data_IF_488057139501
#
_entry.id   IF_488057139501
#
_cell.length_a   1.000
_cell.length_b   1.000
_cell.length_c   1.000
_cell.angle_alpha   90.00
_cell.angle_beta   90.00
_cell.angle_gamma   90.00
#
_symmetry.space_group_name_H-M   'P 1'
#
loop_
_entity.id
_entity.type
_entity.pdbx_description
1 polymer ?
#
# COMPACT_ATOMS: atom_id res chain seq x y z
N UNK A 1 -7.98 -36.86 -25.67
CA UNK A 1 -6.96 -36.88 -25.16
C UNK A 1 -7.25 -35.77 -23.42
N UNK A 2 -8.25 -35.48 -22.97
CA UNK A 2 -8.44 -34.49 -21.87
C UNK A 2 -9.13 -35.51 -20.95
N UNK A 3 -9.41 -36.78 -20.46
CA UNK A 3 -10.20 -36.89 -19.31
C UNK A 3 -9.29 -37.65 -18.71
N UNK A 4 -8.02 -37.80 -18.54
CA UNK A 4 -7.29 -38.90 -17.47
C UNK A 4 -5.89 -38.28 -17.12
N UNK A 5 -5.69 -37.14 -16.81
CA UNK A 5 -5.15 -35.91 -16.74
C UNK A 5 -4.19 -36.18 -15.05
N UNK A 6 -5.80 -36.28 -14.11
CA UNK A 6 -5.05 -36.10 -12.61
C UNK A 6 -5.72 -37.73 -12.18
N UNK A 7 -4.89 -38.76 -12.22
CA UNK A 7 -5.53 -40.03 -11.32
C UNK A 7 -6.87 -39.41 -10.14
N UNK A 8 -7.82 -40.34 -10.23
CA UNK A 8 -8.44 -40.56 -8.74
C UNK A 8 -9.53 -39.04 -9.01
N UNK A 9 -9.34 -37.92 -10.39
CA UNK A 9 -10.54 -36.67 -9.97
C UNK A 9 -11.85 -37.19 -10.30
N UNK A 10 -11.94 -38.27 -11.00
CA UNK A 10 -13.45 -39.12 -11.08
C UNK A 10 -14.17 -39.41 -9.78
N UNK A 11 -13.54 -40.03 -8.84
CA UNK A 11 -13.18 -40.85 -8.19
C UNK A 11 -13.61 -39.27 -6.35
N UNK A 12 -12.94 -38.21 -6.86
CA UNK A 12 -13.07 -37.62 -5.93
C UNK A 12 -14.47 -36.58 -6.38
N UNK A 13 -14.87 -36.20 -7.88
CA UNK A 13 -16.13 -35.67 -7.73
C UNK A 13 -17.15 -36.85 -7.30
N UNK A 14 -17.24 -38.21 -7.67
CA UNK A 14 -18.03 -38.68 -6.86
C UNK A 14 -18.51 -38.84 -5.83
N UNK A 15 -17.35 -38.45 -4.58
CA UNK A 15 -17.42 -38.27 -3.35
C UNK A 15 -17.93 -36.75 -2.59
N UNK A 16 -17.88 -35.72 -3.83
CA UNK A 16 -18.56 -34.89 -3.33
C UNK A 16 -19.30 -33.82 -4.25
N UNK A 17 -20.30 -34.95 -5.03
CA UNK A 17 -21.14 -34.98 -6.60
C UNK A 17 -22.79 -33.84 -5.66
N UNK A 18 -22.46 -34.70 -4.48
CA UNK A 18 -24.26 -34.71 -4.13
C UNK A 18 -24.14 -33.14 -3.02
N UNK A 19 -22.93 -33.15 -2.77
CA UNK A 19 -22.86 -31.78 -2.00
C UNK A 19 -22.29 -30.59 -2.95
N UNK A 20 -22.10 -30.67 -4.46
CA UNK A 20 -21.49 -29.73 -5.38
C UNK A 20 -22.98 -29.38 -5.83
N UNK A 21 -23.98 -29.95 -6.02
CA UNK A 21 -25.12 -30.02 -6.49
C UNK A 21 -26.20 -29.75 -5.35
N UNK A 22 -25.62 -29.68 -3.80
CA UNK A 22 -26.46 -28.71 -3.05
C UNK A 22 -25.90 -27.27 -2.76
N UNK A 23 -25.09 -27.49 -3.10
CA UNK A 23 -24.20 -25.88 -2.91
C UNK A 23 -24.59 -25.07 -4.29
N UNK A 24 -24.94 -25.52 -5.05
CA UNK A 24 -25.17 -25.37 -6.45
C UNK A 24 -27.06 -24.69 -6.68
N UNK A 25 -27.80 -25.74 -5.97
CA UNK A 25 -29.07 -25.70 -5.36
C UNK A 25 -29.21 -24.27 -4.98
N UNK A 26 -28.57 -24.23 -3.48
CA UNK A 26 -28.49 -22.98 -2.59
C UNK A 26 -28.25 -21.81 -3.47
N UNK A 27 -27.12 -21.70 -4.36
CA UNK A 27 -26.90 -20.47 -4.96
C UNK A 27 -27.53 -19.65 -5.88
N UNK A 28 -28.94 -20.60 -6.51
CA UNK A 28 -29.55 -20.80 -7.58
C UNK A 28 -31.07 -20.51 -6.73
N UNK A 29 -31.51 -21.26 -5.85
CA UNK A 29 -32.81 -21.70 -5.43
C UNK A 29 -33.63 -20.54 -4.75
N UNK A 30 -33.25 -18.73 -4.30
CA UNK A 30 -34.21 -17.90 -4.03
C UNK A 30 -34.06 -16.89 -4.79
N UNK A 31 -34.78 -16.00 -4.77
CA UNK A 31 -34.90 -14.78 -5.23
C UNK A 31 -34.18 -13.41 -4.66
N UNK A 32 -34.34 -13.72 -3.53
CA UNK A 32 -33.16 -12.60 -2.26
C UNK A 32 -32.57 -12.94 -1.79
N UNK A 33 -31.17 -13.19 -1.95
CA UNK A 33 -30.21 -13.44 -1.28
C UNK A 33 -29.43 -12.19 -0.48
N UNK A 34 -29.08 -12.20 0.44
CA UNK A 34 -28.31 -11.34 1.20
C UNK A 34 -26.77 -12.03 0.98
N UNK A 35 -25.23 -10.95 1.29
CA UNK A 35 -24.18 -11.17 1.52
C UNK A 35 -23.76 -12.55 2.75
N UNK A 36 -24.67 -12.23 3.72
CA UNK A 36 -24.52 -13.43 5.01
C UNK A 36 -25.21 -14.52 4.71
N UNK A 37 -26.32 -14.48 3.85
CA UNK A 37 -26.37 -15.95 3.10
C UNK A 37 -25.54 -16.28 2.19
N UNK A 38 -24.80 -16.07 1.52
CA UNK A 38 -23.95 -16.21 0.80
C UNK A 38 -22.56 -16.87 1.61
N UNK A 39 -22.34 -15.68 2.67
CA UNK A 39 -21.13 -16.74 3.41
C UNK A 39 -21.45 -17.94 3.67
N UNK A 40 -22.62 -17.74 4.47
CA UNK A 40 -22.70 -19.62 5.20
C UNK A 40 -22.74 -20.12 4.09
N UNK A 41 -23.38 -20.32 2.91
CA UNK A 41 -23.15 -21.37 1.89
C UNK A 41 -22.01 -21.75 1.27
N UNK A 42 -20.53 -20.15 1.38
CA UNK A 42 -19.15 -20.61 1.30
C UNK A 42 -19.07 -21.41 2.54
N UNK A 43 -19.29 -20.88 3.89
CA UNK A 43 -18.72 -21.97 4.95
C UNK A 43 -19.33 -23.34 4.68
N UNK A 44 -20.36 -23.54 4.54
CA UNK A 44 -20.94 -24.67 4.77
C UNK A 44 -20.66 -25.50 3.90
N UNK A 45 -19.92 -25.21 2.36
CA UNK A 45 -19.47 -26.02 1.51
C UNK A 45 -17.90 -26.03 2.07
N UNK A 46 -17.12 -25.35 2.93
CA UNK A 46 -15.64 -25.45 3.16
C UNK A 46 -16.06 -26.31 4.52
N UNK A 47 -17.38 -27.04 4.95
CA UNK A 47 -17.30 -27.88 6.75
C UNK A 47 -17.63 -28.92 6.26
N UNK A 48 -18.56 -29.01 4.64
CA UNK A 48 -18.39 -30.20 3.49
C UNK A 48 -16.84 -30.91 3.31
N UNK A 49 -16.11 -30.14 2.74
CA UNK A 49 -14.76 -30.54 2.27
C UNK A 49 -13.98 -31.29 3.54
N UNK A 50 -14.20 -29.84 4.31
CA UNK A 50 -13.17 -30.41 5.61
C UNK A 50 -13.26 -31.84 6.44
N UNK A 51 -14.49 -31.73 6.09
CA UNK A 51 -15.11 -33.94 6.74
C UNK A 51 -14.35 -35.06 5.71
N UNK A 52 -14.00 -34.55 4.67
CA UNK A 52 -12.64 -35.57 4.22
C UNK A 52 -11.31 -35.36 4.73
N UNK A 53 -11.54 -36.59 5.16
CA UNK A 53 -9.56 -36.38 5.92
C UNK A 53 -9.26 -37.08 5.01
N UNK A 54 -8.17 -35.59 4.02
CA UNK A 54 -6.94 -36.15 3.57
C UNK A 54 -5.60 -35.06 3.30
N UNK A 55 -4.75 -35.85 3.35
CA UNK A 55 -3.42 -34.46 3.01
C UNK A 55 -3.23 -33.47 2.16
N UNK A 56 -4.02 -34.28 0.81
CA UNK A 56 -4.64 -33.01 -0.44
C UNK A 56 -5.72 -32.36 -0.16
N UNK A 57 -6.02 -31.52 0.77
CA UNK A 57 -7.57 -31.05 0.90
C UNK A 57 -8.01 -30.25 -0.41
N UNK A 58 -6.30 -29.15 -0.47
CA UNK A 58 -6.42 -28.50 -2.20
C UNK A 58 -7.43 -29.24 -3.40
N UNK A 59 -7.50 -30.49 -3.33
CA UNK A 59 -7.47 -31.04 -4.58
C UNK A 59 -9.37 -31.30 -4.65
N UNK A 60 -9.89 -31.56 -3.23
CA UNK A 60 -11.21 -31.45 -3.49
C UNK A 60 -11.79 -30.21 -3.39
N UNK A 61 -11.46 -28.91 -2.58
CA UNK A 61 -11.59 -27.43 -3.20
C UNK A 61 -11.39 -27.57 -4.17
N UNK A 62 -10.62 -28.11 -5.37
CA UNK A 62 -10.68 -27.32 -6.64
C UNK A 62 -11.63 -27.92 -7.59
N UNK A 63 -12.13 -29.48 -7.71
CA UNK A 63 -12.90 -30.75 -8.14
C UNK A 63 -14.21 -29.82 -7.62
N UNK A 64 -14.42 -29.42 -6.01
CA UNK A 64 -15.78 -28.73 -5.45
C UNK A 64 -15.92 -27.27 -6.50
N UNK A 65 -15.11 -26.49 -6.59
CA UNK A 65 -15.35 -25.39 -7.53
C UNK A 65 -15.83 -25.89 -9.52
N UNK A 66 -15.07 -26.91 -9.36
CA UNK A 66 -15.00 -26.84 -10.77
C UNK A 66 -16.87 -27.47 -11.17
N UNK A 67 -17.31 -28.34 -10.30
CA UNK A 67 -18.13 -28.79 -10.25
C UNK A 67 -19.55 -27.68 -10.21
N UNK A 68 -19.43 -27.06 -9.02
CA UNK A 68 -20.17 -26.21 -9.20
C UNK A 68 -20.35 -24.70 -10.65
N UNK A 69 -19.23 -24.85 -10.80
CA UNK A 69 -19.12 -24.12 -11.82
C UNK A 69 -19.60 -24.67 -13.44
N UNK A 70 -19.25 -25.62 -13.60
CA UNK A 70 -19.28 -26.47 -14.65
C UNK A 70 -21.04 -26.92 -14.63
N UNK A 71 -21.96 -27.03 -12.92
CA UNK A 71 -23.22 -27.20 -13.47
C UNK A 71 -23.77 -25.39 -13.48
N UNK A 72 -23.47 -24.63 -13.42
CA UNK A 72 -23.68 -23.26 -13.62
C UNK A 72 -23.48 -22.86 -15.15
N UNK A 73 -22.61 -23.64 -15.65
CA UNK A 73 -22.49 -23.06 -17.19
C UNK A 73 -23.48 -24.25 -18.23
N UNK A 74 -23.61 -25.39 -17.24
CA UNK A 74 -24.13 -26.48 -18.45
C UNK A 74 -25.98 -26.02 -18.33
N UNK A 75 -26.50 -25.65 -16.97
CA UNK A 75 -27.39 -25.03 -16.67
C UNK A 75 -27.87 -23.57 -17.58
N UNK A 76 -26.93 -22.86 -17.64
CA UNK A 76 -27.34 -21.59 -18.63
C UNK A 76 -27.82 -20.70 -17.10
N UNK A 77 -27.05 -20.87 -15.74
CA UNK A 77 -27.32 -19.89 -14.72
C UNK A 77 -26.55 -18.91 -14.45
N UNK A 78 -25.21 -18.61 -14.69
CA UNK A 78 -24.30 -17.97 -13.96
C UNK A 78 -24.80 -16.65 -14.59
N UNK A 79 -24.83 -16.10 -15.48
CA UNK A 79 -25.31 -15.32 -15.42
C UNK A 79 -26.41 -14.53 -14.66
N UNK A 80 -27.72 -15.04 -14.31
CA UNK A 80 -28.81 -14.68 -14.26
C UNK A 80 -27.77 -14.55 -12.22
N UNK A 81 -27.66 -15.15 -11.96
CA UNK A 81 -27.03 -15.16 -10.61
C UNK A 81 -25.15 -14.49 -10.72
N UNK A 82 -24.72 -14.19 -11.15
CA UNK A 82 -23.26 -13.79 -11.55
C UNK A 82 -22.84 -13.63 -10.19
N UNK A 83 -23.76 -12.51 -9.45
CA UNK A 83 -22.56 -11.52 -8.22
C UNK A 83 -22.24 -12.81 -6.81
N UNK A 84 -24.31 -14.05 -7.19
CA UNK A 84 -23.81 -15.05 -5.95
C UNK A 84 -22.51 -16.05 -6.64
N UNK A 85 -22.24 -16.69 -7.58
CA UNK A 85 -21.57 -17.10 -8.22
C UNK A 85 -20.05 -16.49 -8.03
N UNK A 86 -19.82 -15.18 -8.21
CA UNK A 86 -18.57 -14.66 -7.99
C UNK A 86 -18.15 -14.42 -6.61
N UNK A 87 -19.29 -14.13 -5.54
CA UNK A 87 -18.94 -14.04 -4.31
C UNK A 87 -18.34 -15.82 -3.55
N UNK A 88 -19.34 -16.76 -3.69
CA UNK A 88 -18.91 -17.90 -3.64
C UNK A 88 -17.33 -18.46 -4.27
N UNK A 89 -17.10 -18.05 -5.15
CA UNK A 89 -15.69 -18.57 -6.26
C UNK A 89 -14.44 -17.34 -5.06
N UNK A 90 -14.82 -16.24 -4.98
CA UNK A 90 -14.02 -15.32 -4.04
C UNK A 90 -13.77 -16.22 -3.13
N UNK A 91 -14.69 -16.55 -1.95
CA UNK A 91 -14.72 -17.44 -0.80
C UNK A 91 -13.94 -18.63 -0.77
N UNK A 92 -14.18 -19.30 -1.76
CA UNK A 92 -13.25 -20.52 -2.11
C UNK A 92 -11.53 -20.33 -2.63
N UNK A 93 -11.59 -19.21 -3.55
CA UNK A 93 -10.17 -18.56 -3.40
C UNK A 93 -9.51 -18.30 -2.86
N UNK A 94 -9.95 -17.87 -1.79
CA UNK A 94 -9.72 -17.31 -0.22
C UNK A 94 -9.11 -18.18 0.62
N UNK A 95 -9.82 -19.38 1.11
CA UNK A 95 -9.74 -20.54 1.09
C UNK A 95 -8.36 -21.66 0.77
N UNK A 96 -8.86 -21.22 -0.53
CA UNK A 96 -7.27 -22.10 -1.13
C UNK A 96 -5.99 -20.86 -0.69
N UNK A 97 -5.95 -19.74 -0.82
CA UNK A 97 -4.78 -19.04 -0.38
C UNK A 97 -3.83 -19.03 1.28
N UNK A 98 -4.97 -19.41 2.09
CA UNK A 98 -4.54 -19.72 3.36
C UNK A 98 -4.42 -21.29 3.25
N UNK A 99 -4.20 -22.29 2.61
CA UNK A 99 -3.76 -23.30 2.23
C UNK A 99 -2.06 -23.12 1.18
N UNK A 100 -2.23 -22.28 0.69
CA UNK A 100 -1.20 -21.63 -0.21
C UNK A 100 0.25 -21.63 0.55
N UNK A 101 0.00 -21.19 1.91
CA UNK A 101 1.82 -20.86 2.04
C UNK A 101 2.48 -22.25 2.39
N UNK A 102 0.82 -23.26 3.46
CA UNK A 102 1.47 -24.30 3.59
C UNK A 102 2.09 -25.17 2.60
N UNK A 103 1.29 -25.14 1.47
CA UNK A 103 1.39 -25.65 0.27
C UNK A 103 2.91 -25.22 -0.34
N UNK A 104 3.34 -24.11 -0.30
CA UNK A 104 4.66 -23.95 -0.49
C UNK A 104 6.58 -24.27 0.19
N UNK A 105 5.45 -25.05 1.16
CA UNK A 105 6.74 -25.59 1.85
C UNK A 105 6.95 -27.11 1.24
N UNK A 106 5.70 -27.47 0.84
CA UNK A 106 6.11 -28.61 -0.07
C UNK A 106 6.25 -28.80 -1.44
N UNK A 107 7.34 -28.85 -1.68
CA UNK A 107 7.45 -28.41 -3.63
C UNK A 107 6.79 -29.96 -4.42
N UNK A 108 6.66 -30.52 -3.97
CA UNK A 108 6.08 -31.73 -4.67
C UNK A 108 4.71 -31.28 -4.52
N UNK A 109 3.53 -31.19 -3.63
CA UNK A 109 2.38 -30.97 -3.33
C UNK A 109 2.05 -29.80 -4.22
N UNK A 110 3.11 -28.73 -3.77
CA UNK A 110 3.27 -27.29 -4.55
C UNK A 110 2.90 -27.73 -6.03
N UNK A 111 3.91 -28.26 -6.63
CA UNK A 111 3.90 -28.56 -8.13
C UNK A 111 2.80 -29.02 -8.91
N UNK A 112 2.29 -30.45 -7.79
CA UNK A 112 0.84 -30.76 -8.47
C UNK A 112 -0.89 -29.80 -7.97
N UNK A 113 -0.54 -28.90 -7.42
CA UNK A 113 -1.04 -28.13 -7.33
C UNK A 113 -1.69 -26.82 -8.39
N UNK A 114 -0.35 -26.85 -8.75
CA UNK A 114 -0.13 -25.44 -9.63
C UNK A 114 -0.56 -26.57 -10.79
N UNK A 115 0.02 -27.19 -11.27
CA UNK A 115 -0.01 -28.43 -12.29
C UNK A 115 -1.71 -28.40 -12.83
N UNK A 116 -3.16 -28.82 -11.60
CA UNK A 116 -4.05 -28.75 -11.57
C UNK A 116 -4.30 -27.43 -11.90
N UNK A 117 -4.38 -26.25 -11.17
CA UNK A 117 -4.83 -24.59 -11.89
C UNK A 117 -4.62 -23.98 -13.20
N UNK A 118 -2.97 -24.65 -13.23
CA UNK A 118 -2.76 -24.69 -14.98
C UNK A 118 -3.65 -25.36 -16.35
N UNK A 119 -4.00 -26.38 -15.62
CA UNK A 119 -5.24 -27.58 -16.56
C UNK A 119 -6.35 -26.47 -16.56
N UNK A 120 -6.58 -26.06 -15.33
CA UNK A 120 -8.41 -25.63 -15.40
C UNK A 120 -8.38 -24.26 -16.15
N UNK A 121 -7.07 -23.62 -15.74
CA UNK A 121 -6.98 -22.33 -16.57
C UNK A 121 -6.93 -22.79 -18.15
N UNK A 122 -6.15 -23.56 -18.20
CA UNK A 122 -6.09 -24.05 -20.12
C UNK A 122 -7.49 -24.71 -20.47
N UNK A 123 -8.09 -24.92 -19.69
CA UNK A 123 -9.78 -26.12 -19.99
C UNK A 123 -10.35 -25.11 -20.51
N UNK A 124 -10.81 -24.25 -19.42
CA UNK A 124 -11.70 -22.94 -19.16
C UNK A 124 -11.15 -21.60 -20.01
N UNK A 125 -10.05 -21.47 -20.85
CA UNK A 125 -9.48 -20.04 -21.33
C UNK A 125 -10.26 -18.78 -21.94
N UNK A 126 -11.11 -19.62 -22.44
CA UNK A 126 -11.66 -18.60 -23.47
C UNK A 126 -13.29 -18.23 -22.60
N UNK A 127 -13.24 -18.95 -21.31
CA UNK A 127 -14.54 -18.40 -20.51
C UNK A 127 -14.11 -17.05 -20.00
N UNK A 128 -15.12 -16.46 -20.23
CA UNK A 128 -14.62 -15.15 -19.34
C UNK A 128 -15.11 -15.30 -17.74
N UNK A 129 -16.09 -16.35 -17.36
CA UNK A 129 -16.89 -16.47 -16.20
C UNK A 129 -15.88 -17.50 -14.92
N UNK A 130 -14.89 -18.17 -15.61
CA UNK A 130 -14.09 -19.07 -14.78
C UNK A 130 -13.26 -18.63 -14.01
N UNK A 131 -13.41 -18.77 -12.56
CA UNK A 131 -12.87 -18.30 -11.40
C UNK A 131 -11.15 -18.83 -11.53
N UNK A 132 -10.42 -19.57 -12.68
CA UNK A 132 -9.55 -19.65 -12.62
C UNK A 132 -8.14 -19.01 -12.66
N UNK A 133 -8.94 -18.12 -13.81
CA UNK A 133 -7.65 -16.94 -13.84
C UNK A 133 -7.18 -15.73 -12.70
N UNK A 134 -8.31 -15.49 -11.77
CA UNK A 134 -8.20 -14.73 -10.79
C UNK A 134 -7.68 -15.28 -9.74
N UNK A 135 -8.08 -16.84 -9.66
CA UNK A 135 -7.39 -17.82 -8.45
C UNK A 135 -5.47 -17.78 -8.99
N UNK A 136 -5.43 -18.09 -10.49
CA UNK A 136 -4.39 -17.85 -10.96
C UNK A 136 -3.50 -16.65 -10.95
N UNK A 137 -3.79 -15.50 -11.05
CA UNK A 137 -3.59 -14.36 -11.20
C UNK A 137 -2.76 -14.07 -8.90
N UNK A 138 -3.54 -14.38 -8.23
CA UNK A 138 -3.45 -14.24 -7.08
C UNK A 138 -2.49 -15.48 -6.64
N UNK A 139 -2.52 -16.53 -6.97
CA UNK A 139 -1.12 -17.20 -6.23
C UNK A 139 0.21 -16.33 -7.11
N UNK A 140 0.20 -16.01 -8.57
CA UNK A 140 1.61 -15.96 -9.16
C UNK A 140 2.08 -14.56 -8.17
N UNK A 141 1.16 -13.31 -8.13
CA UNK A 141 2.01 -12.23 -6.88
C UNK A 141 2.84 -12.42 -5.93
N UNK A 142 2.03 -13.84 -5.31
CA UNK A 142 3.13 -14.09 -4.09
C UNK A 142 3.98 -15.49 -4.49
N UNK A 143 4.10 -15.92 -5.46
CA UNK A 143 5.05 -17.17 -5.79
C UNK A 143 6.76 -16.76 -6.12
N UNK A 144 7.12 -18.01 -5.47
CA UNK A 144 8.82 -18.30 -5.24
C UNK A 144 8.70 -18.08 -6.88
N UNK A 145 10.23 -17.42 -7.35
CA UNK A 145 10.52 -17.33 -8.42
C UNK A 145 11.15 -18.45 -9.71
N UNK A 146 11.40 -19.62 -8.70
CA UNK A 146 11.75 -20.85 -9.20
C UNK A 146 10.53 -21.73 -10.00
N UNK A 147 8.90 -20.72 -9.77
CA UNK A 147 8.31 -21.67 -10.35
C UNK A 147 7.92 -20.44 -11.60
N UNK A 148 8.14 -19.86 -11.40
CA UNK A 148 7.06 -18.49 -12.46
C UNK A 148 8.07 -19.15 -14.00
N UNK A 149 8.87 -19.50 -14.22
CA UNK A 149 9.55 -20.07 -15.63
C UNK A 149 8.57 -21.17 -16.39
N UNK A 150 7.93 -22.15 -15.38
CA UNK A 150 7.76 -23.76 -15.80
C UNK A 150 5.80 -23.20 -15.50
N UNK A 151 5.57 -21.78 -15.22
CA UNK A 151 4.14 -21.34 -15.40
C UNK A 151 4.03 -20.76 -16.40
N UNK A 152 5.23 -19.78 -17.15
CA UNK A 152 5.19 -19.15 -18.34
C UNK A 152 4.96 -20.54 -19.48
N UNK A 153 6.34 -20.80 -19.19
CA UNK A 153 6.24 -22.27 -20.31
C UNK A 153 4.85 -23.04 -20.84
N UNK A 154 4.19 -23.17 -19.26
CA UNK A 154 2.82 -24.02 -19.76
C UNK A 154 2.17 -22.98 -20.49
N UNK A 155 1.97 -21.85 -19.87
CA UNK A 155 0.91 -21.02 -20.47
C UNK A 155 1.30 -20.37 -22.47
N UNK A 156 2.33 -20.69 -22.24
CA UNK A 156 3.22 -19.81 -23.60
C UNK A 156 2.49 -21.61 -24.80
N UNK A 157 2.77 -22.54 -24.17
CA UNK A 157 2.34 -23.47 -25.02
C UNK A 157 0.53 -23.86 -25.09
N UNK A 158 0.01 -23.82 -24.19
CA UNK A 158 -1.36 -24.06 -23.85
C UNK A 158 -2.65 -22.74 -24.46
N UNK A 159 -2.04 -21.89 -23.66
CA UNK A 159 -3.27 -20.98 -24.36
C UNK A 159 -2.77 -20.10 -25.74
N UNK A 160 -3.86 -19.85 -26.04
CA UNK A 160 -4.15 -18.98 -27.68
C UNK A 160 -4.72 -17.62 -27.43
N UNK A 161 -3.30 -16.92 -27.32
CA UNK A 161 -3.89 -15.02 -26.89
C UNK A 161 -4.82 -14.60 -27.84
N UNK A 162 -5.35 -15.47 -28.98
CA UNK A 162 -6.15 -14.80 -29.94
C UNK A 162 -7.57 -15.02 -29.84
N UNK A 163 -8.01 -16.02 -28.72
CA UNK A 163 -8.76 -16.37 -28.26
C UNK A 163 -9.14 -16.52 -26.43
N UNK A 164 -8.67 -15.76 -25.98
CA UNK A 164 -8.87 -16.43 -24.10
C UNK A 164 -9.47 -15.37 -24.39
N UNK A 165 -9.85 -15.38 -22.52
CA UNK A 165 -10.56 -14.15 -22.07
C UNK A 165 -9.89 -13.17 -21.70
N UNK A 166 -10.65 -12.44 -21.10
CA UNK A 166 -9.70 -10.66 -20.63
C UNK A 166 -8.64 -11.12 -19.62
N UNK A 167 -9.36 -11.62 -18.46
CA UNK A 167 -8.79 -11.82 -17.26
C UNK A 167 -7.56 -12.69 -17.45
N UNK A 168 -7.68 -13.50 -18.37
CA UNK A 168 -6.52 -14.80 -18.54
C UNK A 168 -5.42 -13.92 -19.17
N UNK A 169 -6.00 -13.01 -20.01
CA UNK A 169 -4.92 -12.11 -20.88
C UNK A 169 -4.10 -11.23 -20.07
N UNK A 170 -4.87 -10.77 -18.83
CA UNK A 170 -4.11 -10.16 -17.84
C UNK A 170 -3.26 -11.02 -17.03
N UNK A 171 -3.86 -11.90 -16.81
CA UNK A 171 -2.71 -13.35 -15.52
C UNK A 171 -1.32 -13.27 -16.35
N UNK A 172 -1.91 -13.90 -17.66
CA UNK A 172 -0.66 -14.81 -18.55
C UNK A 172 0.31 -13.65 -19.07
N UNK A 173 0.02 -11.56 -19.05
CA UNK A 173 0.71 -10.94 -19.43
C UNK A 173 1.71 -10.95 -18.06
N UNK A 174 1.31 -10.65 -16.64
CA UNK A 174 1.71 -10.50 -15.68
C UNK A 174 2.26 -11.91 -15.27
N UNK A 175 2.07 -12.88 -15.91
CA UNK A 175 3.23 -14.24 -15.59
C UNK A 175 4.66 -13.89 -16.42
N UNK A 176 4.31 -13.56 -17.80
CA UNK A 176 5.56 -13.37 -18.75
C UNK A 176 6.46 -12.52 -18.21
N UNK A 177 5.60 -10.50 -17.67
CA UNK A 177 6.55 -9.97 -16.61
C UNK A 177 7.74 -10.36 -15.95
N UNK A 178 6.45 -11.06 -15.54
CA UNK A 178 7.46 -12.51 -14.19
C UNK A 178 8.99 -12.58 -14.54
N UNK A 179 8.55 -13.61 -15.43
CA UNK A 179 9.49 -14.44 -16.87
C UNK A 179 10.47 -13.02 -16.92
N UNK A 180 10.37 -11.48 -16.73
CA UNK A 180 11.37 -10.77 -17.50
C UNK A 180 10.96 -11.16 -19.15
N UNK A 181 9.68 -11.48 -19.74
CA UNK A 181 9.39 -11.50 -20.88
C UNK A 181 8.55 -10.39 -21.35
N UNK A 182 9.23 -8.63 -20.98
CA UNK A 182 8.66 -7.59 -21.31
C UNK A 182 7.74 -7.36 -22.65
N UNK A 183 8.29 -7.61 -23.68
CA UNK A 183 7.79 -7.57 -25.22
C UNK A 183 6.37 -8.21 -25.51
N UNK A 184 6.90 -9.50 -24.56
CA UNK A 184 5.91 -10.52 -24.70
C UNK A 184 4.53 -9.90 -24.42
N UNK A 185 4.27 -9.59 -22.91
CA UNK A 185 3.63 -9.22 -22.24
C UNK A 185 2.80 -7.97 -22.32
N UNK A 186 3.29 -7.27 -23.70
CA UNK A 186 3.07 -6.13 -23.64
C UNK A 186 2.23 -6.38 -25.29
N UNK A 187 2.49 -7.37 -25.81
CA UNK A 187 2.40 -8.01 -26.74
C UNK A 187 0.98 -8.94 -26.81
N UNK A 188 0.53 -9.38 -25.30
CA UNK A 188 -0.52 -10.16 -24.76
C UNK A 188 -1.65 -9.06 -24.46
N UNK A 189 -1.23 -7.67 -24.14
CA UNK A 189 -2.23 -7.03 -23.96
C UNK A 189 -2.78 -6.29 -24.91
N UNK A 190 -2.23 -5.73 -25.81
CA UNK A 190 -2.08 -5.14 -27.09
C UNK A 190 -3.20 -6.06 -28.00
N UNK A 191 -3.29 -7.21 -27.87
CA UNK A 191 -3.94 -8.36 -28.95
C UNK A 191 -5.16 -8.18 -28.68
N UNK A 192 -5.95 -8.50 -29.93
CA UNK A 192 -7.74 -8.34 -30.04
C UNK A 192 -7.89 -6.53 -29.56
N UNK A 193 -6.86 -5.56 -29.82
CA UNK A 193 -6.88 -4.01 -29.48
C UNK A 193 -7.77 -3.96 -28.38
N UNK A 194 -8.02 -4.44 -26.73
CA UNK A 194 -8.65 -4.32 -25.92
C UNK A 194 -8.32 -3.45 -25.17
N UNK A 195 -9.17 -2.58 -24.61
CA UNK A 195 -8.43 -1.23 -23.63
C UNK A 195 -8.75 -1.64 -22.57
N UNK A 196 -7.64 -1.35 -22.05
CA UNK A 196 -7.13 -1.92 -20.81
C UNK A 196 -7.88 -0.39 -19.23
N UNK A 197 -8.24 -0.57 -18.27
CA UNK A 197 -8.12 0.39 -17.49
C UNK A 197 -6.92 0.38 -16.71
N UNK A 198 -6.52 1.62 -15.86
CA UNK A 198 -5.32 1.91 -15.06
C UNK A 198 -5.12 0.96 -13.96
N UNK A 199 -6.67 0.58 -13.63
CA UNK A 199 -6.33 0.05 -12.29
C UNK A 199 -6.08 -1.89 -12.55
N UNK A 200 -6.53 -2.21 -14.12
CA UNK A 200 -6.54 -3.74 -14.15
C UNK A 200 -4.35 -4.05 -14.50
N UNK A 201 -3.94 -2.96 -15.28
CA UNK A 201 -2.51 -3.08 -15.10
C UNK A 201 -1.91 -2.16 -13.69
N UNK A 202 -2.62 -2.27 -12.76
CA UNK A 202 -1.68 -1.37 -11.50
C UNK A 202 -0.49 -2.43 -11.34
N UNK A 203 -0.86 -3.90 -11.12
CA UNK A 203 0.19 -4.40 -10.57
C UNK A 203 1.46 -4.58 -11.82
N UNK A 204 0.88 -4.80 -12.91
CA UNK A 204 2.39 -4.75 -14.23
C UNK A 204 3.39 -3.28 -13.88
N UNK A 205 2.34 -2.10 -13.87
CA UNK A 205 3.23 -0.98 -13.41
C UNK A 205 3.83 -1.09 -12.57
N UNK A 206 3.51 -1.37 -11.02
CA UNK A 206 4.19 -1.58 -9.85
C UNK A 206 5.62 -2.73 -9.92
N UNK A 207 5.23 -3.63 -10.87
CA UNK A 207 6.43 -4.46 -10.64
C UNK A 207 7.47 -3.90 -11.80
N UNK A 208 7.35 -3.26 -12.94
CA UNK A 208 8.09 -2.34 -13.56
C UNK A 208 8.47 -1.66 -12.80
N UNK A 209 8.15 -0.92 -11.75
CA UNK A 209 8.91 0.22 -10.75
C UNK A 209 9.62 0.09 -10.27
N UNK A 210 9.54 -1.44 -9.17
CA UNK A 210 10.16 -2.02 -8.29
C UNK A 210 11.25 -2.58 -9.27
N UNK A 211 11.27 -2.75 -10.00
CA UNK A 211 12.45 -2.96 -11.15
C UNK A 211 13.24 -1.93 -11.89
N UNK A 212 13.09 -0.73 -11.49
CA UNK A 212 13.20 0.72 -12.27
C UNK A 212 13.11 0.66 -13.78
N UNK A 213 12.34 -0.33 -14.29
CA UNK A 213 12.14 -0.20 -15.96
C UNK A 213 11.53 1.11 -16.23
N UNK A 214 11.80 2.04 -16.15
CA UNK A 214 11.27 3.49 -16.50
C UNK A 214 11.21 3.81 -18.15
N UNK A 215 12.26 3.39 -19.02
CA UNK A 215 11.72 3.11 -20.18
C UNK A 215 10.83 2.31 -20.84
N UNK A 216 10.20 1.04 -19.98
CA UNK A 216 9.40 0.34 -20.16
C UNK A 216 8.07 1.11 -20.10
N UNK A 217 7.74 1.20 -19.01
CA UNK A 217 6.96 1.90 -18.17
C UNK A 217 6.41 3.18 -19.17
N UNK A 218 7.03 4.11 -19.42
CA UNK A 218 6.93 4.74 -20.52
C UNK A 218 6.02 4.30 -22.02
N UNK A 219 6.79 3.36 -22.60
CA UNK A 219 6.31 2.37 -23.75
C UNK A 219 5.08 2.10 -23.87
N UNK A 220 5.12 1.90 -22.17
CA UNK A 220 3.84 1.24 -22.07
C UNK A 220 2.73 1.59 -22.17
N UNK A 221 2.45 2.91 -21.20
CA UNK A 221 2.04 3.99 -21.50
C UNK A 221 1.61 4.55 -22.86
N UNK A 222 2.39 4.54 -23.68
CA UNK A 222 1.93 5.16 -25.24
C UNK A 222 1.45 4.24 -26.40
N UNK A 223 1.65 2.99 -25.53
CA UNK A 223 0.80 1.93 -26.45
C UNK A 223 -0.49 1.31 -25.68
N UNK A 224 -0.53 1.34 -24.22
CA UNK A 224 -1.70 1.05 -23.94
C UNK A 224 -2.82 1.97 -23.89
N UNK A 225 -2.63 3.03 -23.48
CA UNK A 225 -3.11 4.48 -23.33
C UNK A 225 -2.75 5.56 -24.12
N UNK A 226 -2.30 5.19 -25.48
CA UNK A 226 -2.61 5.62 -26.66
C UNK A 226 -3.87 7.06 -26.86
N UNK A 227 -4.81 7.20 -26.43
CA UNK A 227 -5.79 7.70 -26.32
C UNK A 227 -5.82 8.67 -25.32
N UNK A 228 -4.38 9.12 -24.55
CA UNK A 228 -4.56 9.84 -23.56
C UNK A 228 -3.27 10.70 -23.42
N UNK A 229 -3.56 11.18 -24.56
CA UNK A 229 -2.03 12.34 -24.96
C UNK A 229 -1.57 13.24 -23.70
N UNK A 230 -2.88 13.37 -22.48
CA UNK A 230 -2.72 14.93 -21.66
C UNK A 230 -3.33 14.28 -20.55
N UNK A 231 -3.59 13.12 -20.09
CA UNK A 231 -4.55 12.77 -18.95
C UNK A 231 -3.93 12.55 -17.98
N UNK A 232 -4.79 12.48 -16.67
CA UNK A 232 -4.76 11.89 -15.70
C UNK A 232 -5.17 10.44 -15.62
N UNK A 233 -4.14 9.63 -14.83
CA UNK A 233 -3.47 8.19 -14.93
C UNK A 233 -4.35 7.76 -14.15
N UNK A 234 -5.33 8.59 -12.87
CA UNK A 234 -6.05 7.47 -12.14
C UNK A 234 -4.93 6.95 -10.84
N UNK A 235 -5.01 5.42 -11.15
CA UNK A 235 -3.96 4.62 -10.35
C UNK A 235 -2.70 4.41 -10.75
N UNK A 236 -2.35 4.94 -11.60
CA UNK A 236 -1.29 4.94 -12.22
C UNK A 236 -0.07 6.34 -12.28
N UNK A 237 -1.23 7.53 -11.71
CA UNK A 237 -0.27 8.71 -11.83
C UNK A 237 0.69 8.83 -10.73
N UNK A 238 0.73 8.04 -9.66
CA UNK A 238 1.85 8.35 -8.99
C UNK A 238 3.15 7.51 -9.87
N UNK A 239 3.22 6.42 -9.75
CA UNK A 239 4.07 5.75 -10.91
C UNK A 239 4.33 6.85 -12.14
N UNK A 240 3.50 7.28 -12.34
CA UNK A 240 4.01 8.46 -14.06
C UNK A 240 4.85 8.97 -13.44
N UNK A 241 4.23 10.11 -12.09
CA UNK A 241 4.98 11.21 -11.61
C UNK A 241 6.58 10.77 -11.35
N UNK A 242 6.67 9.35 -10.44
CA UNK A 242 8.16 8.91 -10.29
C UNK A 242 8.91 8.99 -11.59
N UNK A 243 8.23 8.16 -12.82
CA UNK A 243 8.99 8.08 -14.13
C UNK A 243 9.51 9.16 -14.50
N UNK A 244 8.45 10.20 -14.50
CA UNK A 244 9.00 10.93 -15.71
C UNK A 244 10.09 12.62 -14.14
N UNK A 245 10.36 11.99 -12.98
CA UNK A 245 11.41 12.78 -12.30
C UNK A 245 12.34 11.50 -12.47
N UNK A 246 12.24 10.34 -12.76
CA UNK A 246 13.38 9.00 -13.08
C UNK A 246 14.11 9.68 -14.29
N UNK A 247 12.89 9.87 -15.62
CA UNK A 247 13.59 10.37 -16.51
C UNK A 247 13.75 12.10 -17.01
N UNK A 248 14.57 12.19 -17.85
CA UNK A 248 14.40 13.70 -18.56
C UNK A 248 13.30 13.88 -19.05
N UNK A 249 12.66 14.85 -18.07
CA UNK A 249 11.49 15.56 -18.44
C UNK A 249 11.60 16.58 -18.77
N UNK A 250 10.63 17.63 -19.90
CA UNK A 250 10.59 19.15 -19.91
C UNK A 250 10.78 19.93 -18.44
N UNK A 251 10.83 21.07 -18.49
CA UNK A 251 10.69 21.76 -17.08
C UNK A 251 9.29 21.66 -16.47
N UNK A 252 8.29 22.21 -17.96
CA UNK A 252 6.51 22.09 -17.40
C UNK A 252 6.05 20.94 -16.76
N UNK A 253 6.81 19.68 -17.18
CA UNK A 253 6.29 18.18 -16.76
C UNK A 253 6.62 18.01 -15.47
N UNK A 254 7.95 18.75 -15.59
CA UNK A 254 8.61 18.48 -13.79
C UNK A 254 7.71 19.40 -12.98
N UNK A 255 7.49 20.38 -12.76
CA UNK A 255 6.47 21.59 -12.01
C UNK A 255 5.62 21.21 -12.56
N UNK A 256 4.37 20.40 -13.30
CA UNK A 256 3.21 19.85 -13.09
C UNK A 256 3.04 18.77 -12.01
N UNK A 257 3.92 17.36 -11.88
CA UNK A 257 4.42 16.70 -10.82
C UNK A 257 4.43 17.40 -9.77
N UNK A 258 4.92 18.43 -9.28
CA UNK A 258 5.27 19.17 -7.69
C UNK A 258 3.64 19.56 -7.37
N UNK A 259 3.17 20.72 -8.57
CA UNK A 259 1.79 21.10 -8.25
C UNK A 259 1.08 19.99 -8.11
N UNK A 260 1.04 18.50 -8.43
CA UNK A 260 0.20 17.76 -8.29
C UNK A 260 0.51 17.67 -6.87
N UNK A 261 1.73 16.93 -6.48
CA UNK A 261 1.97 16.88 -4.92
C UNK A 261 1.26 17.56 -4.04
N UNK A 262 2.06 18.85 -4.33
CA UNK A 262 1.36 20.38 -3.43
C UNK A 262 -0.43 20.19 -3.22
N UNK A 263 -1.29 18.83 -3.76
CA UNK A 263 -2.55 19.04 -3.61
C UNK A 263 -2.97 18.20 -2.55
N UNK A 264 -1.98 16.84 -2.34
CA UNK A 264 -1.93 15.86 -1.18
C UNK A 264 -0.43 15.96 -0.58
N UNK A 265 0.35 16.41 -0.23
CA UNK A 265 1.83 16.49 0.49
C UNK A 265 1.94 15.36 1.36
N UNK A 266 3.32 14.22 0.59
CA UNK A 266 3.37 13.07 1.30
C UNK A 266 4.69 13.13 1.41
N UNK A 267 5.46 12.97 2.52
CA UNK A 267 7.13 12.84 2.12
C UNK A 267 7.80 11.60 2.13
N UNK A 268 6.88 10.64 1.93
CA UNK A 268 7.55 9.07 1.52
C UNK A 268 7.48 9.41 -0.38
N UNK A 269 6.27 10.20 -0.81
CA UNK A 269 6.57 10.16 -2.06
C UNK A 269 7.38 11.52 -2.71
N UNK A 270 7.70 12.07 -2.26
CA UNK A 270 8.77 13.39 -1.89
C UNK A 270 10.16 12.56 -1.99
N UNK A 271 10.56 12.17 -1.08
CA UNK A 271 11.69 10.96 -1.61
C UNK A 271 11.81 10.47 -2.38
N UNK A 272 10.65 9.43 -3.05
CA UNK A 272 11.00 8.68 -4.32
C UNK A 272 11.00 9.98 -5.34
N UNK A 273 9.94 10.58 -5.49
CA UNK A 273 10.27 11.09 -6.78
C UNK A 273 11.90 12.56 -6.91
N UNK A 274 12.28 12.67 -5.38
CA UNK A 274 13.69 13.29 -5.62
C UNK A 274 14.99 12.26 -5.80
N UNK A 275 14.64 10.95 -5.55
CA UNK A 275 15.79 9.82 -5.45
C UNK A 275 16.90 10.17 -6.16
N UNK A 276 16.19 10.37 -7.82
CA UNK A 276 17.20 10.69 -8.77
C UNK A 276 17.89 11.72 -8.99
N UNK A 277 17.58 13.11 -7.94
CA UNK A 277 18.05 14.63 -8.36
C UNK A 277 19.60 14.14 -7.14
N UNK A 278 20.36 15.51 -7.73
CA UNK A 278 21.35 15.99 -7.07
C UNK A 278 20.95 16.44 -5.79
N UNK A 279 22.03 16.33 -4.67
CA UNK A 279 21.94 17.02 -3.42
C UNK A 279 21.70 18.81 -3.47
N UNK A 280 22.20 19.16 -4.72
CA UNK A 280 21.96 20.70 -4.68
C UNK A 280 20.23 20.57 -5.15
N UNK A 281 19.87 19.98 -6.17
CA UNK A 281 18.66 20.01 -7.05
C UNK A 281 17.45 19.84 -5.90
N UNK A 282 17.65 18.76 -5.03
CA UNK A 282 17.18 19.00 -3.81
C UNK A 282 16.32 19.99 -3.07
N UNK A 283 18.09 20.54 -2.57
CA UNK A 283 17.71 22.55 -1.66
C UNK A 283 16.91 23.02 -2.34
N UNK A 284 17.13 23.16 -3.52
CA UNK A 284 16.54 24.28 -4.21
C UNK A 284 14.92 23.71 -4.49
N UNK A 285 14.52 22.52 -4.75
CA UNK A 285 13.45 22.48 -5.33
C UNK A 285 12.64 22.48 -3.32
N UNK A 286 13.47 22.07 -2.20
CA UNK A 286 12.52 22.31 -0.65
C UNK A 286 12.46 23.94 -0.65
N UNK A 287 13.78 24.72 -0.76
CA UNK A 287 13.11 26.26 -1.04
C UNK A 287 11.95 27.07 -1.55
N UNK A 288 11.93 26.04 -2.97
CA UNK A 288 10.80 26.56 -3.56
C UNK A 288 9.24 25.74 -2.90
N UNK A 289 9.31 24.90 -2.34
CA UNK A 289 8.28 24.10 -1.66
C UNK A 289 7.63 24.36 -0.15
N UNK A 290 8.87 24.59 0.49
CA UNK A 290 8.94 24.97 1.87
C UNK A 290 8.00 26.34 2.02
N UNK A 291 7.75 27.24 1.22
CA UNK A 291 7.14 28.52 1.28
C UNK A 291 5.38 28.34 1.11
N UNK A 292 5.42 27.35 0.28
CA UNK A 292 3.90 26.94 -0.39
C UNK A 292 3.21 25.88 0.48
N UNK A 293 3.84 25.27 1.69
CA UNK A 293 3.43 24.09 2.40
C UNK A 293 3.19 24.98 3.84
N UNK A 294 4.05 26.01 4.23
CA UNK A 294 3.75 26.52 5.36
C UNK A 294 2.52 27.28 4.85
N UNK A 295 1.82 27.58 4.39
CA UNK A 295 0.71 28.25 3.45
C UNK A 295 -0.64 27.19 4.03
N UNK A 296 0.06 26.41 4.19
CA UNK A 296 -1.54 25.04 4.35
C UNK A 296 -1.03 24.02 5.15
N UNK A 297 -0.20 24.78 6.57
CA UNK A 297 -0.10 23.67 7.74
C UNK A 297 -1.24 23.59 8.68
N UNK A 298 -2.41 24.03 8.55
CA UNK A 298 -3.81 23.56 8.84
C UNK A 298 -3.99 22.26 8.49
N UNK A 299 -3.50 21.93 7.57
CA UNK A 299 -3.76 20.26 7.16
C UNK A 299 -2.77 19.87 8.03
N UNK A 300 -3.22 18.00 8.42
CA UNK A 300 -2.10 17.47 9.04
C UNK A 300 -0.80 17.12 8.42
N UNK A 301 -1.45 16.62 7.05
CA UNK A 301 -0.42 15.65 6.42
C UNK A 301 0.87 16.85 5.98
N UNK A 302 0.61 18.23 5.79
CA UNK A 302 1.10 18.91 5.19
C UNK A 302 2.23 19.02 6.27
N UNK A 303 1.31 19.39 7.29
CA UNK A 303 2.28 20.03 8.15
C UNK A 303 3.39 18.74 9.32
N UNK A 304 3.44 17.46 8.72
CA UNK A 304 3.83 16.46 8.70
C UNK A 304 5.09 16.47 8.11
N UNK A 305 4.46 16.46 6.88
CA UNK A 305 5.42 16.68 5.30
C UNK A 305 6.39 18.19 5.83
N UNK A 306 6.11 19.54 5.89
CA UNK A 306 6.84 20.35 5.85
C UNK A 306 8.03 20.01 7.84
N UNK A 307 7.50 19.30 8.85
CA UNK A 307 8.17 19.27 9.80
C UNK A 307 9.46 18.28 9.23
N UNK A 308 8.87 17.02 8.41
CA UNK A 308 9.78 16.23 7.92
C UNK A 308 11.17 17.05 6.98
N UNK A 309 10.49 18.10 5.86
CA UNK A 309 11.57 18.29 4.99
C UNK A 309 12.54 19.35 5.97
N UNK A 310 11.90 20.06 6.58
CA UNK A 310 12.60 20.93 7.72
C UNK A 310 13.85 20.43 8.42
N UNK A 311 13.54 19.47 9.07
CA UNK A 311 14.61 18.58 9.80
C UNK A 311 15.59 17.53 8.55
N UNK A 312 15.00 16.70 7.66
CA UNK A 312 16.25 16.52 6.87
C UNK A 312 16.78 17.47 6.44
N UNK A 313 16.47 18.49 5.88
CA UNK A 313 17.19 20.02 5.11
C UNK A 313 17.82 20.77 6.03
N UNK A 314 17.65 20.43 7.39
CA UNK A 314 18.58 20.65 8.58
C UNK A 314 18.15 22.78 8.76
N UNK A 315 16.70 23.15 7.79
CA UNK A 315 16.03 24.18 7.88
C UNK A 315 15.40 24.00 9.75
N UNK A 316 17.00 24.84 10.07
CA UNK A 316 16.65 25.03 10.94
C UNK A 316 15.98 26.31 11.72
N UNK A 317 16.65 27.56 11.11
CA UNK A 317 15.89 28.93 11.54
C UNK A 317 14.56 28.95 10.64
N UNK A 318 13.72 27.97 9.76
CA UNK A 318 12.40 27.39 9.72
C UNK A 318 11.48 27.24 10.67
N UNK A 319 12.28 25.45 11.39
CA UNK A 319 11.97 25.30 12.13
C UNK A 319 11.48 25.91 13.82
N UNK A 320 12.77 26.93 13.95
CA UNK A 320 12.31 27.83 14.90
C UNK A 320 10.93 28.46 14.99
N UNK A 321 10.80 29.36 13.92
CA UNK A 321 9.75 30.06 13.02
C UNK A 321 8.67 29.29 13.13
N UNK A 322 8.76 28.14 13.03
CA UNK A 322 7.21 27.42 12.88
C UNK A 322 7.00 26.94 14.21
N UNK A 323 7.36 26.68 15.24
CA UNK A 323 7.59 26.57 16.38
C UNK A 323 6.60 28.10 17.23
N UNK A 324 7.37 28.80 16.90
CA UNK A 324 6.83 30.25 17.38
C UNK A 324 5.62 31.06 16.93
N UNK A 325 5.98 30.25 15.81
CA UNK A 325 4.07 30.80 15.10
C UNK A 325 2.90 30.29 14.98
N UNK A 326 2.90 29.00 14.53
CA UNK A 326 2.13 27.64 14.29
C UNK A 326 1.72 26.96 15.41
N UNK A 327 2.96 26.34 16.35
CA UNK A 327 2.70 25.60 17.84
C UNK A 327 1.66 26.07 18.35
N UNK A 328 0.43 24.96 18.93
CA UNK A 328 -0.64 25.40 19.51
C UNK A 328 -0.54 24.78 21.04
N UNK A 329 -0.05 23.87 20.67
CA UNK A 329 0.40 22.87 22.17
C UNK A 329 1.31 21.72 22.58
N UNK A 330 1.98 23.04 22.92
CA UNK A 330 3.55 22.15 23.42
C UNK A 330 3.66 20.92 24.22
N UNK A 331 2.63 20.46 24.90
CA UNK A 331 2.31 19.31 25.38
C UNK A 331 2.09 18.11 24.96
N UNK A 332 1.68 18.12 23.25
CA UNK A 332 1.11 17.68 22.81
C UNK A 332 1.71 17.09 21.50
N UNK A 333 3.03 17.41 21.28
CA UNK A 333 3.81 17.22 20.31
C UNK A 333 3.42 15.45 19.42
N UNK A 334 3.25 15.69 18.34
CA UNK A 334 3.69 14.48 17.17
C UNK A 334 5.30 13.82 17.16
N UNK A 335 4.88 12.60 17.18
CA UNK A 335 6.44 12.04 17.15
C UNK A 335 7.83 13.13 15.99
N UNK A 336 7.36 13.97 15.08
CA UNK A 336 7.82 14.43 13.66
C UNK A 336 8.35 15.39 14.54
N UNK A 337 7.42 16.46 15.05
CA UNK A 337 7.31 17.35 15.88
C UNK A 337 8.67 17.41 16.94
N UNK A 338 8.38 16.72 17.69
CA UNK A 338 9.80 15.86 18.98
C UNK A 338 10.64 16.04 18.37
N UNK A 339 10.83 15.10 17.29
CA UNK A 339 11.97 14.84 16.30
C UNK A 339 12.68 15.94 16.09
N UNK A 340 12.24 17.17 15.14
CA UNK A 340 12.18 17.85 14.79
C UNK A 340 13.27 18.82 16.27
N UNK A 341 12.58 19.00 17.35
CA UNK A 341 12.35 20.30 18.41
C UNK A 341 13.88 19.54 19.02
N UNK A 342 14.24 18.26 19.08
CA UNK A 342 15.44 17.37 19.57
C UNK A 342 16.41 18.02 18.47
N UNK A 343 16.19 17.76 17.21
CA UNK A 343 17.42 17.88 16.33
C UNK A 343 17.75 19.26 16.25
N UNK A 344 16.69 20.48 16.69
CA UNK A 344 17.34 21.82 16.93
C UNK A 344 17.97 22.39 18.39
N UNK A 345 17.37 21.33 19.30
CA UNK A 345 18.49 21.68 20.45
C UNK A 345 20.02 21.14 20.28
N UNK A 346 19.48 19.98 19.53
CA UNK A 346 20.95 19.27 19.47
C UNK A 346 22.35 19.86 18.15
N UNK A 347 21.52 20.52 16.89
CA UNK A 347 22.52 21.49 16.13
C UNK A 347 22.24 22.89 16.06
N UNK A 348 21.64 23.25 16.76
CA UNK A 348 21.14 24.92 16.91
C UNK A 348 20.75 25.32 18.17
N UNK A 349 21.65 24.65 19.29
CA UNK A 349 20.68 24.98 20.49
C UNK A 349 20.49 26.32 20.66
N UNK A 350 21.02 27.70 20.37
CA UNK A 350 20.58 29.41 20.30
C UNK A 350 19.30 29.59 19.38
N UNK A 351 18.55 28.67 18.35
CA UNK A 351 17.97 28.77 17.63
C UNK A 351 16.56 28.29 18.49
N UNK A 352 16.71 26.97 19.41
CA UNK A 352 16.04 26.38 20.22
C UNK A 352 15.70 27.13 21.24
N UNK A 353 16.55 28.37 22.10
CA UNK A 353 16.39 28.40 23.06
C UNK A 353 14.88 29.65 23.48
N UNK A 354 14.63 30.54 21.89
CA UNK A 354 13.52 31.40 22.24
C UNK A 354 11.86 30.07 22.53
N UNK A 355 12.01 29.38 21.87
CA UNK A 355 10.80 28.32 21.15
C UNK A 355 10.80 27.35 22.68
N UNK A 356 11.62 27.30 23.74
CA UNK A 356 11.45 26.62 24.93
C UNK A 356 11.31 27.84 25.96
N UNK A 357 11.41 29.37 25.94
CA UNK A 357 11.02 30.44 26.80
C UNK A 357 9.65 30.56 26.43
N UNK A 358 9.06 30.36 25.10
CA UNK A 358 7.56 30.46 24.72
C UNK A 358 7.03 29.50 25.34
N UNK A 359 7.85 28.18 25.13
CA UNK A 359 6.13 26.52 25.51
C UNK A 359 6.54 26.54 26.63
N UNK A 360 7.55 27.25 27.59
CA UNK A 360 7.36 27.20 29.48
C UNK A 360 6.57 28.29 29.27
N UNK A 361 6.29 29.66 29.29
CA UNK A 361 5.38 30.58 29.53
C UNK A 361 3.86 30.01 29.40
N UNK A 362 3.76 29.43 28.25
CA UNK A 362 2.02 28.37 27.77
C UNK A 362 2.27 27.90 28.08
N UNK A 363 3.14 26.78 28.76
CA UNK A 363 2.33 25.93 30.00
C UNK A 363 1.89 26.54 30.91
N UNK A 364 3.23 27.50 31.45
CA UNK A 364 2.61 28.16 32.87
C UNK A 364 1.17 28.28 33.15
N UNK A 365 0.61 29.40 31.78
CA UNK A 365 -0.83 30.35 31.74
C UNK A 365 -1.63 29.41 31.56
N UNK A 366 -1.59 27.45 30.94
CA UNK A 366 -2.34 26.43 31.05
C UNK A 366 -3.43 26.49 32.79
N UNK A 367 -2.45 26.97 33.61
CA UNK A 367 -3.00 26.37 35.17
C UNK A 367 -3.14 24.57 35.23
N UNK A 368 -2.47 24.05 35.22
CA UNK A 368 -2.72 22.61 35.17
C UNK A 368 -1.67 21.77 35.80
N UNK A 369 -1.60 20.97 36.82
CA UNK A 369 -0.75 20.56 37.05
C UNK A 369 0.78 19.47 35.90
N UNK A 370 -0.27 19.31 35.00
CA UNK A 370 0.16 18.15 34.01
C UNK A 370 1.49 19.38 33.01
N UNK A 371 0.64 20.61 32.92
CA UNK A 371 1.68 21.54 32.01
C UNK A 371 2.70 22.34 33.11
N UNK A 372 2.53 22.44 34.33
CA UNK A 372 3.68 22.50 35.20
C UNK A 372 4.65 21.73 35.20
N UNK A 373 3.99 20.34 35.33
CA UNK A 373 5.65 18.93 35.22
C UNK A 373 6.11 19.26 34.09
N UNK A 374 5.57 19.69 33.15
CA UNK A 374 6.32 19.69 31.61
C UNK A 374 7.05 21.02 31.77
N UNK A 375 6.22 21.91 32.17
CA UNK A 375 7.17 22.98 32.04
C UNK A 375 8.38 23.08 32.70
N UNK A 376 8.33 22.86 33.47
CA UNK A 376 9.88 21.84 34.93
C UNK A 376 10.80 21.57 33.92
N UNK A 377 10.44 20.41 32.98
CA UNK A 377 10.69 19.41 32.17
C UNK A 377 11.26 20.43 31.60
N UNK A 378 10.86 21.50 30.44
CA UNK A 378 11.07 22.47 29.50
C UNK A 378 12.59 23.10 30.21
N UNK A 379 12.27 23.69 31.05
CA UNK A 379 13.21 24.59 31.79
C UNK A 379 14.75 23.83 32.11
N UNK A 380 14.74 22.70 32.64
CA UNK A 380 16.18 21.85 32.32
C UNK A 380 16.35 21.56 31.52
N UNK A 381 16.14 21.56 30.35
CA UNK A 381 16.11 21.60 28.97
C UNK A 381 16.78 22.94 28.23
N UNK A 382 16.08 23.87 29.13
CA UNK A 382 16.23 25.40 28.47
C UNK A 382 17.60 25.31 29.04
N UNK A 383 17.93 25.27 30.59
CA UNK A 383 19.16 25.01 31.47
C UNK A 383 20.70 24.67 30.35
N UNK A 384 20.38 23.36 29.98
CA UNK A 384 21.51 22.53 28.61
C UNK A 384 21.58 23.18 27.71
N UNK A 385 20.64 24.74 27.18
CA UNK A 385 21.15 25.27 26.26
C UNK A 385 21.69 26.54 26.24
N UNK A 386 21.67 26.95 28.05
CA UNK A 386 22.58 28.04 27.92
C UNK A 386 24.17 27.72 28.38
N UNK A 387 25.12 26.65 27.15
CA UNK A 387 26.18 26.45 28.10
C UNK A 387 27.34 27.24 28.59
N UNK A 388 27.21 28.55 28.86
CA UNK A 388 28.61 29.12 29.11
C UNK A 388 28.40 29.83 30.53
N UNK A 389 29.70 30.30 30.99
CA UNK A 389 29.24 30.73 32.36
C UNK A 389 27.98 31.85 32.48
N UNK A 390 28.76 32.68 31.39
CA UNK A 390 27.73 34.45 31.24
C UNK A 390 26.75 33.55 30.79
N UNK A 391 26.28 32.50 30.07
CA UNK A 391 24.82 32.30 29.66
C UNK A 391 24.13 32.18 31.51
N UNK A 392 24.73 31.00 31.36
CA UNK A 392 24.58 30.24 33.10
C UNK A 392 23.32 31.56 33.64
N UNK A 393 24.20 33.04 34.05
CA UNK A 393 23.70 33.71 34.51
C UNK A 393 22.47 34.68 34.00
N UNK A 394 22.52 34.70 32.88
CA UNK A 394 20.65 35.24 31.68
C UNK A 394 20.22 33.91 32.33
N UNK A 395 19.98 33.29 32.26
CA UNK A 395 19.36 31.98 32.71
C UNK A 395 18.99 32.08 34.06
N UNK A 396 19.73 32.29 34.89
CA UNK A 396 19.52 32.27 36.59
C UNK A 396 18.77 33.75 36.35
N UNK A 397 18.88 34.20 35.79
CA UNK A 397 18.14 35.87 35.86
C UNK A 397 16.93 35.85 35.20
N UNK A 398 16.23 34.83 34.21
CA UNK A 398 15.09 34.52 33.35
C UNK A 398 14.44 33.48 34.48
N UNK A 399 14.89 32.56 35.33
CA UNK A 399 14.36 31.97 36.28
C UNK A 399 13.49 32.78 37.19
N UNK A 400 14.41 33.48 37.94
CA UNK A 400 14.26 34.59 38.83
C UNK A 400 13.16 35.77 38.59
N UNK A 401 13.24 36.13 37.42
CA UNK A 401 11.90 36.79 36.52
C UNK A 401 10.48 36.02 36.70
N UNK A 402 10.80 34.78 36.33
CA UNK A 402 9.60 33.88 35.64
C UNK A 402 8.70 33.66 37.22
N UNK A 403 9.97 33.04 38.37
CA UNK A 403 9.16 32.86 39.60
C UNK A 403 8.71 33.79 40.33
N UNK A 404 9.35 35.16 39.95
CA UNK A 404 8.47 36.41 40.70
C UNK A 404 7.17 36.67 39.92
N UNK A 405 6.82 36.26 38.72
CA UNK A 405 5.76 36.77 37.94
C UNK A 405 4.75 35.89 38.31
N UNK A 406 4.94 34.45 38.72
CA UNK A 406 4.32 33.08 38.74
C UNK A 406 4.03 32.80 40.26
N UNK A 407 4.24 33.98 41.16
CA UNK A 407 4.64 33.64 42.72
C UNK A 407 3.30 32.86 43.21
N UNK A 408 2.28 33.03 42.69
CA UNK A 408 0.65 32.92 43.24
C UNK A 408 0.38 31.70 42.77
N UNK A 409 1.05 30.34 41.75
CA UNK A 409 0.80 29.76 41.20
C UNK A 409 1.50 28.77 41.87
N UNK A 410 1.01 28.38 43.24
CA UNK A 410 1.88 27.77 44.04
C UNK A 410 2.34 26.29 43.59
N UNK A 411 1.34 25.44 43.01
CA UNK A 411 1.70 23.88 41.82
C UNK A 411 2.88 24.26 41.39
N UNK A 412 2.72 24.68 40.39
CA UNK A 412 4.29 25.22 39.43
C UNK A 412 5.21 25.68 40.44
N UNK A 413 5.64 26.36 41.52
CA UNK A 413 6.43 26.97 42.47
C UNK A 413 7.35 25.67 43.37
N UNK A 414 6.11 24.71 43.57
CA UNK A 414 6.85 23.55 43.97
C UNK A 414 7.17 22.29 42.64
N UNK A 415 6.96 22.73 41.57
CA UNK A 415 7.81 21.53 40.54
C UNK A 415 8.87 22.50 40.54
N UNK A 416 9.02 23.70 40.62
CA UNK A 416 10.22 24.11 40.00
C UNK A 416 11.21 24.12 41.40
N UNK A 417 11.07 23.78 42.89
CA UNK A 417 11.60 23.31 43.55
C UNK A 417 12.33 21.71 43.52
N UNK A 418 11.58 20.73 42.87
CA UNK A 418 11.83 19.59 42.13
C UNK A 418 13.31 19.51 41.10
N UNK A 419 13.38 20.49 40.89
CA UNK A 419 14.13 21.09 39.50
C UNK A 419 15.47 22.00 40.29
N UNK A 420 16.40 21.01 40.71
CA UNK A 420 17.97 22.01 41.19
C UNK A 420 18.32 23.00 40.61
N UNK A 421 17.63 24.28 40.48
CA UNK A 421 17.36 25.60 39.64
C UNK A 421 18.07 26.61 39.81
#
# INVERSE_FOLDING_TARGET
>A
MVNALFQGESERYQEVEQDVIHTYKFITSSRYVTNRHLEQISIDAKNRISRIKTDQSWQYVLTYMRGVFSLSTRANTYDEYERRFSYFFQAMIEDLLTLHDSLQEDVSNYRLFLEHVLFLVAYDADNVKAPWSQLLFRIVVDMKTEHVESVYTFLSKSIDTASCSRALALTYSYVSLLAGKEVTALSILTKKGARYQEQEVNQHFQLLKERSRWRTIKQWLTVLFSHKTKGHYGSLQPIIDEMNTALPSPKNEQESIWNRWMLSPNYQRFLNYTQHLTTEEQYELVERLLPLLEQRLDHLETAKTYEKLLLTYKKYEHAMRYFLKYEREPLRQRPEKEELLHALCKHAPVLARPVYHQFIVRLVEKKSRVHYEQAARFLRTLQTLYSSPEEQVLFREYVTRLKKKYRTYRAFVEELKQIDL
#
